data_IF_447454432346
#
_entry.id   IF_447454432346
#
_cell.length_a   1.000
_cell.length_b   1.000
_cell.length_c   1.000
_cell.angle_alpha   90.00
_cell.angle_beta   90.00
_cell.angle_gamma   90.00
#
_symmetry.space_group_name_H-M   'P 1'
#
loop_
_entity.id
_entity.type
_entity.pdbx_description
1 polymer ?
#
# COMPACT_ATOMS: atom_id res chain seq x y z
N UNK A 1 93.59 14.95 12.93
CA UNK A 1 93.29 16.30 12.17
C UNK A 1 92.02 15.88 11.50
N UNK A 2 91.00 16.31 11.78
CA UNK A 2 89.18 15.98 10.56
C UNK A 2 88.81 14.80 9.69
N UNK A 3 88.35 14.16 10.89
CA UNK A 3 87.36 13.17 10.39
C UNK A 3 86.52 14.07 9.88
N UNK A 4 85.61 13.64 8.83
CA UNK A 4 84.10 14.15 8.60
C UNK A 4 83.31 12.86 8.23
N UNK A 5 81.99 12.88 9.10
CA UNK A 5 81.47 11.69 8.75
C UNK A 5 80.65 11.75 7.66
N UNK A 6 80.19 10.55 6.45
CA UNK A 6 79.26 10.22 5.49
C UNK A 6 77.98 10.11 6.63
N UNK A 7 76.85 11.40 6.22
CA UNK A 7 75.91 11.41 6.57
C UNK A 7 75.25 10.15 5.57
N UNK A 8 74.47 9.36 6.05
CA UNK A 8 73.66 8.65 5.64
C UNK A 8 71.80 9.03 5.88
N UNK A 9 71.79 9.58 4.76
CA UNK A 9 70.39 9.97 4.80
C UNK A 9 69.29 8.74 4.75
N UNK A 10 68.77 8.84 5.99
CA UNK A 10 67.76 7.67 6.28
C UNK A 10 66.50 8.43 5.62
N UNK A 11 66.29 8.23 4.38
CA UNK A 11 64.39 8.30 4.06
C UNK A 11 63.38 8.04 4.78
N UNK A 12 63.22 8.29 5.79
CA UNK A 12 61.64 7.73 6.09
C UNK A 12 60.48 8.30 5.62
N UNK A 13 59.76 7.15 4.91
CA UNK A 13 58.86 7.12 4.23
C UNK A 13 57.60 7.25 5.54
N UNK A 14 57.35 8.31 5.39
CA UNK A 14 55.84 9.29 5.99
C UNK A 14 55.11 8.12 5.30
N UNK A 15 54.47 6.38 5.57
CA UNK A 15 53.26 5.83 5.06
C UNK A 15 51.89 6.95 5.49
N UNK A 16 51.39 7.53 5.17
CA UNK A 16 50.10 8.61 5.13
C UNK A 16 49.36 7.24 5.28
N UNK A 17 49.05 6.25 6.20
CA UNK A 17 47.93 5.82 6.38
C UNK A 17 46.56 6.55 6.32
N UNK A 18 45.90 6.84 5.27
CA UNK A 18 44.57 7.26 5.20
C UNK A 18 43.50 6.62 6.49
N UNK A 19 43.44 6.65 7.37
CA UNK A 19 42.66 6.46 8.25
C UNK A 19 41.03 6.81 7.29
N UNK A 20 40.56 5.84 7.44
CA UNK A 20 38.95 5.70 6.72
C UNK A 20 38.89 6.01 8.09
N UNK A 21 38.16 7.29 8.47
CA UNK A 21 37.40 7.09 9.78
C UNK A 21 36.15 6.81 9.56
N UNK A 22 35.82 5.61 10.28
CA UNK A 22 34.61 5.01 10.17
C UNK A 22 33.95 5.89 10.82
N UNK A 23 32.94 6.80 10.09
CA UNK A 23 32.00 7.37 10.94
C UNK A 23 30.83 5.91 11.21
N UNK A 24 30.42 5.90 12.74
CA UNK A 24 29.74 4.54 12.93
C UNK A 24 28.31 5.44 12.71
N UNK A 25 27.66 4.12 11.89
CA UNK A 25 26.20 4.45 11.89
C UNK A 25 25.67 4.70 12.97
N UNK A 26 24.42 5.75 12.72
CA UNK A 26 23.94 6.36 13.99
C UNK A 26 23.30 5.11 14.45
N UNK A 27 23.70 5.13 15.90
CA UNK A 27 23.12 4.09 17.17
C UNK A 27 21.50 4.35 16.80
N UNK A 28 20.86 3.10 16.27
CA UNK A 28 19.33 3.29 15.97
C UNK A 28 18.70 3.03 17.63
N UNK A 29 18.11 4.06 18.04
CA UNK A 29 17.08 4.17 19.42
C UNK A 29 16.47 2.48 19.93
N UNK A 30 16.90 2.16 20.96
CA UNK A 30 16.65 1.00 21.43
C UNK A 30 15.20 0.75 21.54
N UNK A 31 14.26 -0.31 21.19
CA UNK A 31 13.06 -0.21 20.98
C UNK A 31 12.26 -0.44 22.47
N UNK A 32 11.22 0.83 22.62
CA UNK A 32 10.91 0.48 23.34
C UNK A 32 9.46 0.11 23.47
N UNK A 33 8.91 -1.07 24.38
CA UNK A 33 7.43 -1.68 24.26
C UNK A 33 6.65 -0.81 24.38
N UNK A 34 5.68 -0.04 24.40
CA UNK A 34 4.29 0.31 24.58
C UNK A 34 2.85 0.16 25.27
N UNK A 35 1.94 0.54 25.28
CA UNK A 35 0.55 -0.39 25.88
C UNK A 35 -0.12 0.45 24.33
N UNK A 36 0.51 0.89 23.64
CA UNK A 36 -0.50 1.69 22.11
C UNK A 36 0.12 0.65 20.59
N UNK A 37 -1.18 0.41 20.58
CA UNK A 37 -0.89 -0.11 18.88
C UNK A 37 -0.45 1.21 18.19
N UNK A 38 0.68 1.25 17.52
CA UNK A 38 1.03 2.11 16.10
C UNK A 38 1.16 2.10 14.94
N UNK A 39 1.13 2.54 14.07
CA UNK A 39 0.80 2.46 12.26
C UNK A 39 1.21 3.93 11.94
N UNK A 40 2.20 3.64 10.55
CA UNK A 40 2.44 4.71 9.82
C UNK A 40 2.80 3.85 8.47
N UNK A 41 2.38 4.98 7.37
CA UNK A 41 2.47 4.49 5.86
C UNK A 41 1.99 5.35 4.99
N UNK A 42 3.40 5.47 3.88
CA UNK A 42 3.71 6.62 3.17
C UNK A 42 3.41 5.88 1.85
N UNK A 43 3.02 6.94 0.85
CA UNK A 43 3.73 6.48 -0.94
C UNK A 43 4.25 7.72 -1.72
N UNK A 44 4.72 7.42 -2.57
CA UNK A 44 4.85 8.50 -3.57
C UNK A 44 3.48 8.74 -4.57
N UNK A 45 3.04 7.80 -5.38
CA UNK A 45 1.75 7.75 -6.04
C UNK A 45 0.78 6.25 -5.86
N UNK A 46 -0.43 7.19 -6.08
CA UNK A 46 -1.36 6.06 -6.38
C UNK A 46 -2.36 6.68 -7.64
N UNK A 47 -2.47 6.04 -9.02
CA UNK A 47 -4.07 5.79 -9.30
C UNK A 47 -4.99 5.56 -9.04
N UNK A 48 -6.03 5.96 -9.26
CA UNK A 48 -7.59 5.30 -9.11
C UNK A 48 -8.38 5.93 -10.19
N UNK A 49 -8.91 4.98 -10.21
CA UNK A 49 -10.19 5.26 -11.58
C UNK A 49 -9.72 5.56 -12.84
N UNK A 50 -10.47 6.00 -13.77
CA UNK A 50 -10.07 6.44 -15.29
C UNK A 50 -9.75 5.40 -16.10
N UNK A 51 -9.36 5.49 -17.21
CA UNK A 51 -8.88 4.68 -18.36
C UNK A 51 -6.96 4.25 -17.88
N UNK A 52 -6.26 4.52 -17.02
CA UNK A 52 -5.11 4.34 -16.97
C UNK A 52 -5.17 3.37 -16.07
N UNK A 53 -3.81 2.63 -16.48
CA UNK A 53 -3.40 1.27 -15.13
C UNK A 53 -3.48 2.01 -13.68
N UNK A 54 -3.95 1.62 -12.90
CA UNK A 54 -4.01 1.77 -11.46
C UNK A 54 -3.07 1.55 -10.67
N UNK A 55 -1.47 1.41 -11.78
CA UNK A 55 -0.09 1.09 -10.96
C UNK A 55 0.97 1.79 -11.39
N UNK A 56 0.55 2.76 -10.85
CA UNK A 56 1.76 3.69 -10.69
C UNK A 56 2.32 2.89 -9.41
N UNK A 57 3.54 1.79 -9.78
CA UNK A 57 3.82 1.14 -8.24
C UNK A 57 4.09 2.11 -7.09
N UNK A 58 3.75 1.96 -6.21
CA UNK A 58 3.52 2.79 -5.04
C UNK A 58 5.14 3.57 -4.79
N UNK A 59 5.95 4.54 -5.42
CA UNK A 59 6.55 4.84 -5.03
C UNK A 59 7.51 5.71 -4.00
N UNK A 60 8.77 4.93 -3.64
CA UNK A 60 9.17 5.01 -2.25
C UNK A 60 8.21 4.51 -1.10
N UNK A 61 7.58 3.68 -1.12
CA UNK A 61 6.47 3.19 0.17
C UNK A 61 7.65 2.50 0.75
N UNK A 62 6.95 3.26 2.23
CA UNK A 62 7.66 3.02 3.31
C UNK A 62 6.48 2.75 4.64
N UNK A 63 6.47 1.50 5.60
CA UNK A 63 5.53 1.50 6.62
C UNK A 63 6.59 0.95 8.02
N UNK A 64 5.99 1.30 8.93
CA UNK A 64 5.75 0.99 10.12
C UNK A 64 4.65 0.02 10.64
N UNK A 65 4.43 -1.19 9.87
CA UNK A 65 3.51 -1.82 10.18
C UNK A 65 2.60 -2.06 11.70
N UNK A 66 1.82 -2.98 11.92
CA UNK A 66 1.31 -2.55 13.58
C UNK A 66 2.30 -3.09 14.27
N UNK A 67 2.55 -2.27 15.54
CA UNK A 67 3.35 -2.36 16.31
C UNK A 67 3.29 -1.50 17.69
N UNK A 68 3.84 -2.24 18.98
CA UNK A 68 3.69 -1.60 19.75
C UNK A 68 4.94 -0.84 20.49
N UNK A 69 6.16 -1.02 19.77
CA UNK A 69 7.54 -0.65 20.38
C UNK A 69 7.60 0.54 19.80
N UNK A 70 8.01 1.56 20.20
CA UNK A 70 8.30 2.86 20.20
C UNK A 70 9.85 2.65 19.77
N UNK A 71 10.49 3.50 18.57
CA UNK A 71 11.93 3.90 18.31
C UNK A 71 12.01 3.47 17.13
N UNK A 72 10.82 3.13 16.39
CA UNK A 72 11.22 2.50 15.01
C UNK A 72 11.54 4.06 13.97
N UNK A 73 12.59 4.06 13.28
CA UNK A 73 13.05 5.39 12.35
C UNK A 73 13.44 4.34 10.74
N UNK A 74 12.48 4.41 10.24
CA UNK A 74 12.59 3.71 8.66
C UNK A 74 12.46 4.84 7.80
N UNK A 75 13.19 4.68 6.74
CA UNK A 75 12.71 5.54 5.59
C UNK A 75 12.95 5.10 4.13
N UNK A 76 12.77 5.24 3.41
CA UNK A 76 12.42 5.14 1.95
C UNK A 76 12.82 5.70 0.98
N UNK A 77 13.79 5.87 -0.52
CA UNK A 77 14.35 7.20 -0.80
C UNK A 77 14.13 6.12 -2.39
N UNK A 78 13.98 7.03 -3.33
CA UNK A 78 13.75 6.63 -4.60
C UNK A 78 14.06 7.60 -5.51
N UNK A 79 14.76 7.56 -6.85
CA UNK A 79 15.03 8.74 -7.71
C UNK A 79 14.48 9.38 -8.65
N UNK A 80 13.08 8.86 -8.24
CA UNK A 80 12.03 9.33 -9.51
C UNK A 80 11.73 7.94 -10.19
N UNK A 81 10.63 8.45 -11.01
CA UNK A 81 10.22 7.32 -12.25
C UNK A 81 8.93 8.09 -13.22
N UNK A 82 8.60 7.05 -14.43
CA UNK A 82 7.72 7.53 -15.47
C UNK A 82 6.53 6.69 -15.01
N UNK A 83 5.51 7.81 -14.81
CA UNK A 83 4.06 7.15 -14.19
C UNK A 83 3.39 7.78 -15.38
N UNK A 84 2.78 5.88 -16.19
CA UNK A 84 1.79 6.27 -17.16
C UNK A 84 0.74 6.81 -17.32
N UNK A 85 0.64 7.68 -18.27
CA UNK A 85 -0.69 9.03 -18.00
C UNK A 85 -0.44 9.72 -17.53
N UNK A 86 0.24 10.28 -16.40
CA UNK A 86 0.64 11.13 -15.35
C UNK A 86 1.84 12.25 -16.01
N UNK A 87 2.54 11.28 -16.20
CA UNK A 87 3.88 11.83 -16.48
C UNK A 87 5.45 11.39 -15.56
N UNK A 88 6.37 12.46 -14.98
CA UNK A 88 7.42 11.79 -14.73
C UNK A 88 7.11 12.51 -12.77
N UNK A 89 7.51 11.37 -11.78
CA UNK A 89 7.38 12.23 -10.41
C UNK A 89 9.20 11.85 -10.01
N UNK A 90 9.56 13.08 -9.70
CA UNK A 90 10.84 13.20 -9.18
C UNK A 90 11.54 12.02 -7.52
N UNK A 91 12.12 12.39 -7.66
CA UNK A 91 13.26 12.07 -6.11
C UNK A 91 12.02 12.22 -5.19
N UNK A 92 11.71 10.92 -4.47
CA UNK A 92 10.46 10.93 -2.96
C UNK A 92 11.42 10.64 -1.93
N UNK A 93 10.98 10.82 -1.22
CA UNK A 93 11.40 10.21 0.19
C UNK A 93 10.47 10.39 1.34
N UNK A 94 10.55 9.06 1.72
CA UNK A 94 9.33 8.67 2.60
C UNK A 94 9.90 8.18 4.23
N UNK A 95 9.76 8.82 5.18
CA UNK A 95 9.66 8.21 6.28
C UNK A 95 8.92 7.98 7.27
N UNK A 96 9.17 7.33 8.34
CA UNK A 96 8.15 6.37 9.21
C UNK A 96 9.00 6.70 10.59
N UNK A 97 8.64 7.31 11.85
CA UNK A 97 8.91 7.35 13.04
C UNK A 97 7.92 6.97 14.16
N UNK A 98 8.42 6.05 15.27
CA UNK A 98 7.35 6.02 16.36
C UNK A 98 8.64 6.62 17.27
N UNK A 99 7.81 7.39 18.32
CA UNK A 99 8.51 8.08 19.51
C UNK A 99 7.75 7.87 20.88
N UNK A 100 9.01 7.72 21.66
CA UNK A 100 8.05 7.68 23.09
C UNK A 100 9.35 8.79 23.86
N UNK A 101 8.79 9.52 24.49
CA UNK A 101 9.43 10.83 25.39
C UNK A 101 8.65 11.00 26.21
N UNK A 102 9.43 10.35 27.80
CA UNK A 102 8.08 10.25 29.06
C UNK A 102 7.47 9.29 28.89
N UNK A 103 6.20 10.29 28.76
CA UNK A 103 4.25 9.67 29.12
C UNK A 103 4.18 9.90 27.55
N UNK A 104 4.54 10.64 27.06
CA UNK A 104 4.35 10.74 25.27
C UNK A 104 4.98 9.61 24.34
N UNK A 105 4.00 9.23 23.53
CA UNK A 105 3.89 8.47 22.55
C UNK A 105 3.70 8.77 21.36
N UNK A 106 4.09 9.17 20.48
CA UNK A 106 3.89 9.18 18.84
C UNK A 106 4.22 8.85 17.54
N UNK A 107 3.73 9.20 16.79
CA UNK A 107 3.50 8.12 15.54
C UNK A 107 3.68 9.04 14.60
N UNK A 108 4.66 9.08 13.29
CA UNK A 108 4.73 10.47 12.67
C UNK A 108 5.04 9.38 11.09
N UNK A 109 4.19 10.10 10.42
CA UNK A 109 4.58 9.68 8.91
C UNK A 109 5.07 11.18 7.61
N UNK A 110 5.84 11.34 7.51
CA UNK A 110 6.23 12.01 6.03
C UNK A 110 6.70 11.60 5.05
N UNK A 111 5.98 12.40 4.35
CA UNK A 111 6.70 12.18 2.83
C UNK A 111 6.90 13.27 2.02
N UNK A 112 7.89 13.71 1.41
CA UNK A 112 8.39 14.99 0.45
C UNK A 112 8.73 14.00 -1.11
N UNK A 113 8.53 14.84 -2.29
CA UNK A 113 8.93 14.46 -3.87
C UNK A 113 8.77 15.86 -4.30
N UNK A 114 10.00 16.04 -4.58
CA UNK A 114 11.04 17.12 -5.25
C UNK A 114 10.31 17.75 -6.08
N UNK A 115 9.38 17.00 -7.11
CA UNK A 115 8.48 17.35 -8.29
C UNK A 115 7.71 16.27 -9.16
N UNK A 116 7.07 16.63 -9.50
CA UNK A 116 5.76 16.04 -10.49
C UNK A 116 5.99 16.93 -11.54
N UNK A 117 5.99 16.06 -12.52
CA UNK A 117 6.01 16.80 -14.27
C UNK A 117 4.78 15.96 -14.67
N UNK A 118 3.60 17.07 -15.16
CA UNK A 118 3.00 16.55 -16.25
C UNK A 118 3.16 16.43 -17.56
N UNK A 119 2.55 14.87 -17.90
CA UNK A 119 3.00 14.46 -19.61
C UNK A 119 3.10 15.81 -20.69
N UNK A 120 3.66 16.30 -21.19
CA UNK A 120 4.19 17.58 -22.50
C UNK A 120 3.18 16.94 -23.42
N UNK A 121 2.09 18.38 -23.23
CA UNK A 121 1.47 18.30 -24.22
C UNK A 121 1.34 20.10 -25.47
N UNK A 122 0.21 20.13 -25.93
CA UNK A 122 0.53 21.54 -27.00
C UNK A 122 0.25 22.33 -26.44
N UNK A 123 0.07 23.00 -24.95
CA UNK A 123 0.42 24.16 -24.18
C UNK A 123 1.80 23.82 -23.68
N UNK A 124 2.51 22.81 -23.49
CA UNK A 124 3.84 22.83 -22.67
C UNK A 124 3.67 21.57 -21.71
N UNK A 125 4.51 21.84 -20.21
CA UNK A 125 5.26 21.06 -19.55
C UNK A 125 4.59 21.75 -18.22
N UNK A 126 3.62 21.16 -17.23
CA UNK A 126 3.61 21.77 -16.04
C UNK A 126 4.62 20.93 -14.95
N UNK A 127 4.82 22.12 -14.14
CA UNK A 127 5.54 21.08 -13.04
C UNK A 127 5.21 21.44 -11.45
N UNK A 128 4.72 20.49 -10.39
CA UNK A 128 4.39 20.87 -9.31
C UNK A 128 5.68 20.60 -8.82
N UNK A 129 6.53 21.37 -8.06
CA UNK A 129 7.80 21.53 -6.75
C UNK A 129 7.73 21.73 -5.90
N UNK A 130 8.28 20.53 -5.13
CA UNK A 130 8.79 21.09 -3.24
C UNK A 130 7.06 20.58 -2.54
N UNK A 131 6.68 19.21 -2.92
CA UNK A 131 5.00 18.47 -2.37
C UNK A 131 5.91 17.98 -1.02
N UNK A 132 5.64 18.09 -0.07
CA UNK A 132 5.29 17.34 1.70
C UNK A 132 4.12 17.06 1.71
N UNK A 133 3.79 16.46 2.61
CA UNK A 133 2.68 15.82 3.78
C UNK A 133 3.33 15.14 4.76
N UNK A 134 2.62 15.58 5.68
CA UNK A 134 3.31 15.17 7.40
C UNK A 134 1.70 14.72 7.90
N UNK A 135 1.69 13.41 8.96
CA UNK A 135 0.61 13.04 9.22
C UNK A 135 1.21 12.59 10.81
N UNK A 136 0.80 13.09 11.73
CA UNK A 136 1.04 12.61 13.19
C UNK A 136 -0.06 12.21 14.02
N UNK A 137 0.21 11.62 15.01
CA UNK A 137 -0.78 10.98 15.60
C UNK A 137 0.07 10.60 17.23
N UNK A 138 -0.80 11.21 18.55
CA UNK A 138 -0.21 10.80 19.81
C UNK A 138 -0.91 10.78 20.79
N UNK A 139 -0.19 9.94 22.20
CA UNK A 139 -0.88 10.05 23.04
C UNK A 139 -0.27 11.22 23.70
N UNK A 140 -0.53 12.40 24.65
CA UNK A 140 0.48 13.11 25.09
C UNK A 140 0.35 13.03 26.53
N UNK A 141 0.16 11.93 27.37
CA UNK A 141 0.23 11.70 28.68
C UNK A 141 -1.80 11.82 28.92
N UNK A 142 -2.35 12.43 28.59
CA UNK A 142 -3.82 12.75 29.16
C UNK A 142 -4.75 12.68 28.00
N UNK A 143 -4.58 12.61 26.52
CA UNK A 143 -5.77 12.69 25.60
C UNK A 143 -4.67 11.84 24.50
N UNK A 144 -5.74 11.73 23.27
CA UNK A 144 -5.09 11.04 21.69
C UNK A 144 -4.77 12.75 21.37
N UNK A 145 -4.05 12.89 20.43
CA UNK A 145 -4.41 13.91 19.65
C UNK A 145 -3.77 13.80 17.88
N UNK A 146 -3.78 14.30 16.99
CA UNK A 146 -3.85 14.12 15.40
C UNK A 146 -3.37 15.59 14.76
N UNK A 147 -2.79 15.54 14.32
CA UNK A 147 -2.22 16.77 13.31
C UNK A 147 -1.83 16.22 11.77
N UNK A 148 -2.58 16.70 10.88
CA UNK A 148 -1.70 16.60 9.42
C UNK A 148 -1.50 17.76 8.66
N UNK A 149 -0.60 17.95 8.12
CA UNK A 149 -0.38 18.78 6.81
C UNK A 149 0.12 18.42 5.58
N UNK A 150 -0.10 19.41 4.61
CA UNK A 150 0.29 18.87 3.53
C UNK A 150 0.43 20.50 2.85
N UNK A 151 1.84 20.40 1.87
CA UNK A 151 2.38 21.97 1.36
C UNK A 151 3.12 21.45 -0.26
N UNK A 152 2.45 22.44 -1.07
CA UNK A 152 3.29 22.69 -2.53
C UNK A 152 3.72 24.18 -2.62
N UNK A 153 5.58 24.14 -2.66
CA UNK A 153 5.84 24.94 -2.56
C UNK A 153 5.88 25.79 -4.34
N UNK A 154 5.59 25.39 -5.17
CA UNK A 154 5.28 25.90 -6.19
C UNK A 154 4.76 25.65 -7.19
N UNK A 155 3.99 25.85 -8.39
CA UNK A 155 3.58 25.52 -9.67
C UNK A 155 3.76 26.25 -10.76
N UNK A 156 4.74 25.73 -11.82
CA UNK A 156 5.45 26.18 -12.86
C UNK A 156 4.93 25.94 -14.37
N UNK A 157 4.14 26.60 -15.11
CA UNK A 157 4.23 26.05 -15.91
C UNK A 157 5.35 26.81 -17.61
N UNK A 158 5.90 25.92 -18.04
CA UNK A 158 6.60 26.05 -19.42
C UNK A 158 6.36 25.64 -20.35
N UNK A 159 5.70 26.89 -20.87
CA UNK A 159 4.47 26.74 -22.92
C UNK A 159 5.66 25.89 -23.66
N UNK A 160 4.95 25.11 -24.58
CA UNK A 160 5.51 24.51 -25.82
C UNK A 160 6.30 25.13 -26.41
N UNK A 161 5.33 26.59 -26.94
CA UNK A 161 6.37 27.71 -27.82
C UNK A 161 7.74 28.30 -27.11
N UNK A 162 7.96 29.29 -28.11
CA UNK A 162 8.83 30.70 -27.38
C UNK A 162 8.12 31.64 -26.44
N UNK A 163 8.28 31.73 -24.88
CA UNK A 163 7.55 32.20 -24.00
C UNK A 163 8.66 32.00 -22.57
N UNK A 164 8.61 32.99 -21.95
CA UNK A 164 9.04 32.70 -20.46
C UNK A 164 8.22 31.70 -19.70
N UNK A 165 8.80 31.04 -18.46
CA UNK A 165 7.95 29.75 -17.53
C UNK A 165 7.21 31.27 -16.75
N UNK A 166 6.45 30.76 -16.27
CA UNK A 166 4.69 31.13 -15.50
C UNK A 166 4.65 30.21 -14.11
N UNK A 167 4.95 31.14 -12.99
CA UNK A 167 4.45 30.87 -11.48
C UNK A 167 2.84 30.82 -11.18
N UNK A 168 2.44 29.76 -11.45
CA UNK A 168 1.20 29.28 -11.45
C UNK A 168 0.72 29.66 -9.76
N UNK A 169 -0.38 29.96 -9.58
CA UNK A 169 -0.74 30.57 -8.18
C UNK A 169 -1.21 28.56 -7.70
N UNK A 170 -0.38 28.47 -6.62
CA UNK A 170 -0.64 26.99 -5.47
C UNK A 170 -2.26 27.36 -5.44
N UNK A 171 -2.68 25.38 -6.03
CA UNK A 171 -3.78 25.19 -5.32
C UNK A 171 -4.44 25.37 -4.21
N UNK A 172 -5.61 25.89 -3.70
CA UNK A 172 -6.25 26.10 -2.42
C UNK A 172 -7.15 24.75 -2.24
N UNK A 173 -7.29 24.31 -1.26
CA UNK A 173 -8.48 23.37 -1.13
C UNK A 173 -9.97 23.64 -1.50
N UNK A 174 -10.02 24.97 -1.26
CA UNK A 174 -11.81 24.77 -2.22
C UNK A 174 -11.76 25.47 -3.56
N UNK A 175 -10.30 25.97 -3.90
CA UNK A 175 -10.11 26.31 -5.32
C UNK A 175 -8.48 25.01 -6.01
N UNK A 176 -8.95 24.69 -7.00
CA UNK A 176 -8.38 23.98 -7.61
C UNK A 176 -7.43 24.68 -8.46
N UNK A 177 -6.76 24.06 -9.19
CA UNK A 177 -6.04 24.65 -10.37
C UNK A 177 -6.53 24.13 -11.51
N UNK A 178 -7.49 24.79 -12.61
CA UNK A 178 -7.72 23.63 -13.76
C UNK A 178 -6.77 23.99 -14.68
N UNK A 179 -6.13 23.55 -15.34
CA UNK A 179 -4.99 23.67 -16.33
C UNK A 179 -5.85 22.76 -17.63
N UNK A 180 -6.33 23.95 -18.62
CA UNK A 180 -7.47 23.47 -19.88
C UNK A 180 -6.69 22.27 -20.10
N UNK A 181 -7.76 21.37 -21.04
CA UNK A 181 -7.11 20.24 -22.05
C UNK A 181 -6.38 19.21 -21.30
N UNK A 182 -5.40 19.44 -19.71
CA UNK A 182 -4.82 18.84 -19.36
C UNK A 182 -5.39 17.71 -17.95
N UNK A 183 -5.52 18.55 -16.86
CA UNK A 183 -5.51 18.65 -15.56
C UNK A 183 -6.00 19.57 -14.95
N UNK A 184 -7.01 19.15 -13.83
CA UNK A 184 -7.11 19.76 -12.43
C UNK A 184 -6.24 19.32 -11.19
N UNK A 185 -5.35 20.32 -10.91
CA UNK A 185 -4.76 20.02 -9.53
C UNK A 185 -4.91 20.47 -8.41
N UNK A 186 -5.40 20.01 -7.28
CA UNK A 186 -5.79 20.39 -6.26
C UNK A 186 -4.90 20.08 -4.69
N UNK A 187 -4.96 20.77 -3.85
CA UNK A 187 -4.14 20.17 -2.48
C UNK A 187 -5.10 18.76 -1.71
N UNK A 188 -4.13 17.85 -1.68
CA UNK A 188 -4.85 16.33 -0.94
C UNK A 188 -5.18 16.60 -0.26
N UNK A 189 -6.26 16.02 0.58
CA UNK A 189 -7.31 15.47 1.35
C UNK A 189 -6.51 15.24 3.14
N UNK A 190 -6.75 16.12 4.18
CA UNK A 190 -6.41 16.10 5.05
C UNK A 190 -7.61 15.58 6.05
N UNK A 191 -7.28 14.75 6.82
CA UNK A 191 -7.84 13.88 8.20
C UNK A 191 -7.35 14.30 9.17
N UNK A 192 -8.26 14.84 10.30
CA UNK A 192 -7.68 14.56 11.88
C UNK A 192 -8.74 13.73 12.71
N UNK A 193 -8.83 12.78 13.58
CA UNK A 193 -9.68 11.95 14.02
C UNK A 193 -8.70 11.89 15.63
N UNK A 194 -9.27 12.15 16.12
CA UNK A 194 -9.09 11.78 17.87
C UNK A 194 -10.33 11.44 18.95
N UNK A 195 -9.91 10.80 19.29
CA UNK A 195 -11.12 10.16 20.84
C UNK A 195 -10.47 9.91 21.47
N UNK A 196 -11.75 8.95 22.40
CA UNK A 196 -10.65 8.36 23.87
C UNK A 196 -10.35 7.43 23.52
N UNK A 197 -10.23 6.24 22.58
CA UNK A 197 -9.39 5.38 22.12
C UNK A 197 -8.31 5.66 21.18
N UNK A 198 -8.54 6.69 20.47
CA UNK A 198 -6.79 6.80 19.75
C UNK A 198 -6.97 7.42 18.82
N UNK A 199 -6.31 8.04 18.26
CA UNK A 199 -5.67 9.08 17.08
C UNK A 199 -5.60 8.35 15.29
N UNK A 200 -5.75 9.17 14.78
CA UNK A 200 -5.80 8.87 13.02
C UNK A 200 -5.22 10.24 12.60
N UNK A 201 -4.34 9.97 11.50
CA UNK A 201 -4.01 11.04 10.88
C UNK A 201 -3.69 11.14 9.71
N UNK A 202 -4.20 11.73 8.54
CA UNK A 202 -3.94 11.71 7.11
C UNK A 202 -3.45 12.94 6.10
N UNK A 203 -2.67 12.79 5.59
CA UNK A 203 -2.38 13.99 4.28
C UNK A 203 -2.58 12.96 3.13
N UNK A 204 -2.77 13.58 2.10
CA UNK A 204 -2.27 13.77 0.70
C UNK A 204 -1.94 15.15 0.38
N UNK A 205 -0.26 14.81 -0.63
CA UNK A 205 -0.16 15.90 -0.90
C UNK A 205 -0.27 16.93 -2.10
N UNK A 206 -1.40 16.15 -3.45
CA UNK A 206 -1.95 16.71 -4.02
C UNK A 206 -2.81 15.72 -4.74
N UNK A 207 -3.85 16.01 -4.93
CA UNK A 207 -5.02 15.08 -6.44
C UNK A 207 -4.61 15.75 -7.27
N UNK A 208 -4.23 15.09 -8.44
CA UNK A 208 -5.12 15.72 -10.08
C UNK A 208 -5.81 14.67 -10.83
N UNK A 209 -6.11 15.22 -10.88
CA UNK A 209 -7.35 14.72 -12.37
C UNK A 209 -6.85 14.83 -13.55
N UNK A 210 -7.04 14.23 -14.14
CA UNK A 210 -6.63 13.91 -15.69
C UNK A 210 -7.68 14.15 -16.66
N UNK A 211 -7.74 15.24 -17.08
CA UNK A 211 -8.42 15.67 -18.16
C UNK A 211 -8.41 14.47 -19.69
N UNK A 212 -10.04 14.07 -20.29
CA UNK A 212 -9.91 13.00 -21.27
C UNK A 212 -9.56 11.40 -20.41
N UNK A 213 -9.24 11.32 -19.70
CA UNK A 213 -9.24 10.11 -19.17
C UNK A 213 -9.97 9.46 -17.59
N UNK A 214 -10.57 10.61 -17.33
CA UNK A 214 -11.31 10.40 -15.80
C UNK A 214 -10.41 10.04 -14.89
N UNK A 215 -8.98 9.92 -14.73
CA UNK A 215 -8.34 9.48 -13.88
C UNK A 215 -7.93 10.12 -13.04
N UNK A 216 -8.16 9.75 -11.68
CA UNK A 216 -7.71 10.42 -10.15
C UNK A 216 -6.10 10.11 -9.46
N UNK A 217 -5.32 11.04 -9.83
CA UNK A 217 -3.54 10.51 -9.21
C UNK A 217 -3.48 11.03 -7.77
N UNK A 218 -3.34 10.88 -6.82
CA UNK A 218 -2.99 11.08 -5.53
C UNK A 218 -1.73 10.59 -5.23
N UNK A 219 -1.23 11.72 -5.31
CA UNK A 219 0.40 12.10 -4.71
C UNK A 219 0.68 12.84 -3.55
N UNK A 220 2.16 11.76 -2.99
CA UNK A 220 2.34 12.17 -1.47
C UNK A 220 1.48 11.87 -0.46
N UNK A 221 0.93 10.03 -0.34
CA UNK A 221 0.37 10.01 0.75
C UNK A 221 1.32 10.31 2.35
N UNK A 222 0.50 10.59 3.44
CA UNK A 222 1.21 10.01 4.86
C UNK A 222 0.12 9.63 5.86
N UNK A 223 0.26 9.05 6.37
CA UNK A 223 -0.69 8.51 7.69
C UNK A 223 0.07 8.09 8.41
N UNK A 224 -0.79 8.49 10.05
CA UNK A 224 -0.08 8.05 11.41
C UNK A 224 -1.54 8.03 12.04
N UNK A 225 -1.41 6.74 12.56
CA UNK A 225 -2.28 6.05 13.67
C UNK A 225 -2.12 5.59 15.01
N UNK A 226 -2.92 5.82 15.95
CA UNK A 226 -1.92 5.74 17.06
C UNK A 226 -3.57 5.14 18.29
N UNK A 227 -3.42 4.04 18.39
CA UNK A 227 -4.48 3.79 19.63
C UNK A 227 -4.11 2.88 20.64
N UNK A 228 -5.16 2.74 21.80
CA UNK A 228 -4.81 2.57 23.17
C UNK A 228 -5.20 0.85 23.22
N UNK A 229 -4.76 0.38 24.42
CA UNK A 229 -5.49 -1.18 24.98
C UNK A 229 -5.16 -2.17 23.92
N UNK A 230 -3.74 -1.83 23.91
CA UNK A 230 -2.89 -3.14 23.15
C UNK A 230 -2.60 -3.97 24.02
N UNK A 231 -2.93 -5.52 24.21
CA UNK A 231 -2.76 -6.18 25.65
C UNK A 231 -1.63 -7.40 24.80
N UNK A 232 -2.35 -8.55 24.13
CA UNK A 232 -1.61 -9.63 24.06
C UNK A 232 -0.78 -8.99 22.52
N UNK A 233 -1.09 -8.74 21.84
CA UNK A 233 -0.53 -8.42 20.54
C UNK A 233 -1.04 -7.68 19.90
N UNK A 234 -0.47 -7.21 18.50
CA UNK A 234 -0.91 -6.12 17.19
C UNK A 234 -1.39 -7.62 15.61
N UNK A 235 -2.56 -6.89 15.97
CA UNK A 235 -3.18 -7.33 14.74
C UNK A 235 -2.63 -6.73 12.77
N UNK A 236 -2.69 -7.31 11.84
CA UNK A 236 -2.16 -6.72 10.71
C UNK A 236 -2.76 -7.85 9.17
N UNK A 237 -2.91 -7.27 8.38
CA UNK A 237 -3.10 -7.85 7.03
C UNK A 237 -4.08 -6.77 6.31
N UNK A 238 -5.10 -7.95 5.75
CA UNK A 238 -6.05 -6.82 4.49
C UNK A 238 -7.24 -8.29 4.35
N UNK A 239 -8.09 -7.65 3.78
CA UNK A 239 -9.27 -8.26 3.09
C UNK A 239 -9.79 -7.73 1.43
N UNK A 240 -9.50 -8.16 0.53
CA UNK A 240 -10.14 -7.73 -0.92
C UNK A 240 -10.80 -8.76 -1.43
N UNK A 241 -12.06 -8.29 -2.11
CA UNK A 241 -12.81 -9.10 -3.14
C UNK A 241 -12.53 -9.29 -4.13
N UNK A 242 -11.85 -8.56 -4.96
CA UNK A 242 -11.03 -8.62 -6.06
C UNK A 242 -9.43 -8.10 -6.50
N UNK A 243 -8.45 -8.56 -6.34
CA UNK A 243 -7.10 -7.66 -7.52
C UNK A 243 -7.28 -8.42 -8.74
N UNK A 244 -6.44 -7.58 -9.48
CA UNK A 244 -5.76 -8.46 -10.58
C UNK A 244 -4.36 -7.79 -11.01
N UNK A 245 -3.13 -8.69 -11.89
CA UNK A 245 -2.97 -8.27 -12.71
C UNK A 245 -2.33 -8.15 -13.90
N UNK A 246 -2.22 -7.24 -15.25
CA UNK A 246 -2.18 -7.65 -16.31
C UNK A 246 -0.79 -6.81 -17.18
N UNK A 247 -0.86 -7.57 -18.20
CA UNK A 247 0.34 -7.48 -18.85
C UNK A 247 1.64 -7.64 -18.26
N UNK A 248 1.87 -8.69 -17.89
CA UNK A 248 3.34 -8.78 -16.83
C UNK A 248 3.10 -7.68 -15.63
N UNK A 249 1.88 -7.43 -15.20
CA UNK A 249 2.24 -6.45 -13.98
C UNK A 249 2.55 -4.61 -14.37
N UNK A 250 2.35 -4.63 -15.49
CA UNK A 250 2.27 -3.28 -15.71
C UNK A 250 1.00 -2.43 -15.65
N UNK A 251 -0.16 -3.29 -15.81
CA UNK A 251 -1.37 -2.98 -15.41
C UNK A 251 -1.41 -3.62 -14.19
N UNK A 252 -2.10 -3.32 -12.96
CA UNK A 252 -2.57 -3.55 -11.98
C UNK A 252 -3.88 -2.88 -11.18
N UNK A 253 -5.51 -3.85 -11.43
CA UNK A 253 -6.36 -3.63 -10.29
C UNK A 253 -6.13 -3.49 -9.07
N UNK A 254 -6.09 -2.06 -8.47
CA UNK A 254 -5.45 -3.22 -6.62
C UNK A 254 -6.76 -3.59 -6.02
N UNK A 255 -6.40 -4.02 -5.05
CA UNK A 255 -7.33 -4.30 -3.95
C UNK A 255 -8.56 -3.76 -3.96
N UNK A 256 -10.10 -4.78 -3.98
CA UNK A 256 -11.07 -3.83 -3.55
C UNK A 256 -12.29 -4.95 -3.70
N UNK A 257 -13.47 -4.09 -2.73
CA UNK A 257 -13.19 -3.29 -1.62
C UNK A 257 -11.74 -3.59 -0.70
N UNK A 258 -10.99 -2.60 -0.45
CA UNK A 258 -9.79 -3.29 0.36
C UNK A 258 -10.57 -2.49 1.86
N UNK A 259 -10.20 -3.54 2.67
CA UNK A 259 -10.44 -3.29 4.14
C UNK A 259 -9.16 -3.67 4.77
N UNK A 260 -7.98 -3.06 5.30
CA UNK A 260 -7.04 -2.90 5.84
C UNK A 260 -7.13 -3.40 7.99
N UNK A 261 -6.67 -4.39 8.32
CA UNK A 261 -6.83 -5.07 9.79
C UNK A 261 -6.34 -3.99 10.72
N UNK A 262 -6.65 -3.50 11.42
CA UNK A 262 -6.68 -2.55 12.53
C UNK A 262 -5.58 -2.83 13.62
N UNK A 263 -4.93 -2.11 13.45
CA UNK A 263 -4.02 -2.72 15.14
C UNK A 263 -4.38 -3.17 16.47
N UNK A 264 -4.96 -2.83 16.87
CA UNK A 264 -5.44 -2.87 18.28
C UNK A 264 -6.52 -3.99 17.96
N UNK A 265 -7.46 -4.49 16.66
CA UNK A 265 -9.01 -4.99 16.44
C UNK A 265 -9.77 -4.29 16.79
N UNK A 266 -10.68 -5.40 16.51
CA UNK A 266 -11.76 -4.66 16.18
C UNK A 266 -13.06 -4.50 17.75
N UNK A 267 -12.45 -4.99 18.46
CA UNK A 267 -13.12 -5.27 19.83
C UNK A 267 -14.31 -6.39 19.52
N UNK A 268 -14.32 -7.36 18.49
CA UNK A 268 -15.27 -8.29 18.17
C UNK A 268 -16.19 -7.77 17.25
N UNK A 269 -16.13 -6.50 17.03
CA UNK A 269 -17.29 -6.08 15.64
C UNK A 269 -16.59 -6.41 14.50
N UNK A 270 -17.72 -6.66 13.77
CA UNK A 270 -17.19 -6.60 12.34
C UNK A 270 -17.51 -5.55 11.24
N UNK A 271 -16.02 -5.23 10.99
CA UNK A 271 -15.76 -3.98 9.90
C UNK A 271 -15.69 -4.86 8.47
N UNK A 272 -16.61 -3.65 7.68
CA UNK A 272 -17.02 -4.18 6.41
C UNK A 272 -16.62 -3.29 5.32
N UNK A 273 -16.94 -3.29 3.67
CA UNK A 273 -17.10 -2.75 2.79
C UNK A 273 -17.19 -3.18 1.76
N UNK A 274 -18.11 -2.53 1.12
CA UNK A 274 -19.13 -3.26 -0.14
C UNK A 274 -18.80 -2.83 -1.72
N UNK A 275 -19.03 -3.28 -2.43
CA UNK A 275 -19.17 -2.66 -3.72
C UNK A 275 -19.56 -3.19 -4.37
N UNK A 276 -20.73 -2.52 -5.44
CA UNK A 276 -21.76 -3.66 -6.52
C UNK A 276 -20.65 -4.32 -7.63
N UNK A 277 -19.88 -3.83 -8.12
CA UNK A 277 -18.67 -4.34 -8.72
C UNK A 277 -17.36 -3.30 -9.09
N UNK A 278 -16.65 -4.11 -9.99
CA UNK A 278 -15.08 -3.14 -10.55
C UNK A 278 -15.02 -3.50 -11.70
N UNK A 279 -14.60 -1.94 -12.97
CA UNK A 279 -13.97 -2.53 -14.03
C UNK A 279 -12.69 -3.15 -13.55
N UNK A 280 -12.24 -4.43 -14.47
CA UNK A 280 -11.15 -5.39 -14.20
C UNK A 280 -10.50 -4.95 -15.59
N UNK A 281 -10.33 -3.88 -16.60
CA UNK A 281 -9.70 -3.58 -17.55
C UNK A 281 -10.21 -4.80 -18.44
N UNK A 282 -8.86 -4.91 -18.88
CA UNK A 282 -8.67 -5.86 -20.45
C UNK A 282 -9.02 -7.50 -19.56
N UNK A 283 -8.95 -8.07 -18.53
CA UNK A 283 -9.65 -8.82 -17.94
C UNK A 283 -11.04 -9.33 -17.54
N UNK A 284 -11.59 -7.65 -18.01
CA UNK A 284 -12.74 -7.54 -17.56
C UNK A 284 -13.85 -8.30 -18.80
N UNK A 285 -13.26 -8.76 -19.80
CA UNK A 285 -13.38 -9.22 -21.48
C UNK A 285 -13.55 -10.86 -21.11
N UNK A 286 -12.47 -10.91 -20.13
CA UNK A 286 -13.02 -12.47 -19.77
C UNK A 286 -13.70 -13.14 -18.32
N UNK A 287 -13.47 -11.97 -17.33
CA UNK A 287 -14.17 -12.31 -16.00
C UNK A 287 -14.68 -11.00 -15.98
N UNK A 288 -15.95 -11.02 -15.20
CA UNK A 288 -16.86 -10.21 -14.72
C UNK A 288 -17.18 -10.85 -13.12
N UNK A 289 -16.87 -9.95 -11.63
CA UNK A 289 -17.05 -9.87 -11.00
C UNK A 289 -18.22 -8.86 -10.21
N UNK A 290 -19.23 -9.69 -9.30
CA UNK A 290 -20.36 -8.64 -8.89
C UNK A 290 -20.66 -8.99 -7.24
N UNK A 291 -20.88 -8.10 -6.45
CA UNK A 291 -21.40 -8.31 -4.95
C UNK A 291 -20.40 -8.50 -4.00
N UNK A 292 -19.35 -7.26 -4.11
CA UNK A 292 -18.12 -7.08 -4.07
C UNK A 292 -17.85 -6.88 -2.25
N UNK A 293 -17.36 -7.40 -1.48
CA UNK A 293 -17.41 -7.18 0.26
C UNK A 293 -16.13 -7.88 0.60
N UNK A 294 -15.28 -7.03 1.49
CA UNK A 294 -14.29 -7.34 2.33
C UNK A 294 -14.94 -6.48 3.84
N UNK A 295 -14.05 -7.46 4.47
CA UNK A 295 -13.92 -7.41 6.31
C UNK A 295 -12.72 -7.75 7.28
N UNK A 296 -13.25 -7.40 8.22
CA UNK A 296 -12.49 -7.84 9.55
C UNK A 296 -13.34 -7.86 10.75
N UNK A 297 -12.73 -8.98 11.68
CA UNK A 297 -13.21 -9.05 12.65
C UNK A 297 -11.81 -9.45 13.88
N UNK A 298 -11.58 -8.80 14.82
CA UNK A 298 -10.70 -9.23 16.21
C UNK A 298 -11.17 -8.55 17.12
N UNK A 299 -10.80 -9.14 18.07
CA UNK A 299 -10.64 -9.09 19.42
C UNK A 299 -9.36 -9.74 20.22
N UNK A 300 -9.07 -8.97 21.36
CA UNK A 300 -8.24 -9.37 22.25
C UNK A 300 -8.56 -9.36 23.64
N UNK A 301 -7.51 -10.06 24.61
CA UNK A 301 -7.27 -9.75 25.73
C UNK A 301 -6.33 -9.63 26.56
N UNK A 302 -6.15 -9.99 27.61
CA UNK A 302 -4.96 -9.97 28.26
C UNK A 302 -3.67 -11.04 28.03
N UNK A 303 -4.60 -12.34 27.53
CA UNK A 303 -3.87 -13.82 27.35
C UNK A 303 -4.58 -14.09 26.04
N UNK A 304 -5.33 -13.45 25.42
CA UNK A 304 -5.49 -13.87 23.59
C UNK A 304 -5.85 -12.74 22.74
N UNK A 305 -5.06 -13.34 21.46
CA UNK A 305 -5.91 -12.05 20.66
C UNK A 305 -6.40 -12.99 19.39
N UNK A 306 -7.32 -13.04 18.64
CA UNK A 306 -7.64 -13.76 17.67
C UNK A 306 -8.75 -13.40 16.62
N UNK A 307 -8.27 -13.33 15.62
CA UNK A 307 -9.55 -12.52 14.74
C UNK A 307 -9.19 -13.30 13.05
N UNK A 308 -10.26 -12.80 12.21
CA UNK A 308 -9.81 -12.88 10.88
C UNK A 308 -10.11 -11.83 9.42
N UNK A 309 -10.02 -11.94 8.61
CA UNK A 309 -9.90 -10.70 7.80
C UNK A 309 -10.69 -11.61 6.46
N UNK A 310 -11.04 -11.24 5.68
CA UNK A 310 -11.88 -11.82 4.76
C UNK A 310 -12.33 -10.78 3.06
N UNK A 311 -12.23 -11.62 2.33
CA UNK A 311 -12.61 -10.73 0.97
C UNK A 311 -13.63 -11.84 -0.18
N UNK A 312 -14.92 -11.35 -0.03
CA UNK A 312 -16.01 -11.90 -0.83
C UNK A 312 -16.76 -12.00 -2.25
N UNK A 313 -16.86 -12.22 -3.35
CA UNK A 313 -17.68 -12.24 -4.20
C UNK A 313 -19.03 -12.80 -4.27
N UNK A 314 -19.58 -12.10 -4.63
CA UNK A 314 -21.14 -12.98 -4.72
C UNK A 314 -21.21 -13.62 -6.14
N UNK A 315 -21.19 -13.02 -7.21
CA UNK A 315 -21.16 -13.83 -8.26
C UNK A 315 -19.62 -13.33 -9.01
N UNK A 316 -19.08 -14.28 -9.77
CA UNK A 316 -18.30 -14.60 -11.06
C UNK A 316 -18.67 -15.36 -11.87
N UNK A 317 -18.48 -14.29 -13.01
CA UNK A 317 -18.75 -14.95 -14.47
C UNK A 317 -17.44 -15.15 -15.15
N UNK A 318 -17.08 -16.74 -15.88
CA UNK A 318 -15.62 -16.26 -16.72
C UNK A 318 -16.06 -16.93 -18.11
N UNK A 319 -15.38 -16.67 -19.17
CA UNK A 319 -15.37 -16.99 -20.26
C UNK A 319 -17.29 -16.19 -21.01
N UNK A 320 -17.59 -15.45 -21.13
CA UNK A 320 -18.57 -15.31 -21.19
C UNK A 320 -19.86 -15.92 -20.69
N UNK A 321 -20.08 -16.58 -19.42
CA UNK A 321 -20.63 -16.94 -18.73
C UNK A 321 -20.81 -18.56 -19.12
N UNK A 322 -19.60 -18.91 -19.61
CA UNK A 322 -18.89 -20.44 -19.92
C UNK A 322 -19.09 -21.05 -18.22
N UNK A 323 -18.38 -20.03 -17.20
CA UNK A 323 -18.57 -20.59 -16.25
C UNK A 323 -18.93 -19.69 -15.50
N UNK A 324 -20.05 -20.34 -14.10
CA UNK A 324 -20.39 -19.05 -12.93
C UNK A 324 -19.80 -19.92 -11.83
N UNK A 325 -19.36 -18.99 -10.68
CA UNK A 325 -18.81 -19.25 -9.63
C UNK A 325 -19.49 -18.10 -8.65
N UNK A 326 -21.02 -18.87 -7.82
CA UNK A 326 -21.31 -18.05 -6.70
C UNK A 326 -20.98 -18.30 -5.42
N UNK A 327 -21.16 -16.94 -4.89
CA UNK A 327 -20.59 -16.84 -3.07
C UNK A 327 -19.02 -17.52 -2.93
N UNK A 328 -17.79 -16.64 -3.41
CA UNK A 328 -16.80 -16.87 -3.54
C UNK A 328 -16.27 -16.64 -1.95
N UNK A 329 -15.96 -17.11 -0.94
CA UNK A 329 -15.18 -16.33 0.42
C UNK A 329 -14.12 -17.15 0.52
N UNK A 330 -12.73 -15.81 0.79
CA UNK A 330 -11.65 -16.19 1.74
C UNK A 330 -11.95 -15.60 3.04
N UNK A 331 -10.70 -16.30 4.09
CA UNK A 331 -10.82 -16.17 4.97
C UNK A 331 -9.44 -16.89 5.52
N UNK A 332 -9.11 -15.61 6.28
CA UNK A 332 -7.47 -15.65 6.72
C UNK A 332 -7.75 -15.71 8.10
N UNK A 333 -7.29 -16.44 9.05
CA UNK A 333 -7.44 -16.63 10.46
C UNK A 333 -6.53 -16.60 11.17
N UNK A 334 -5.88 -15.80 12.43
CA UNK A 334 -5.08 -15.84 13.31
C UNK A 334 -5.32 -16.16 15.06
N UNK A 335 -4.81 -16.52 15.61
CA UNK A 335 -5.03 -16.51 16.95
C UNK A 335 -3.82 -16.82 17.87
N UNK A 336 -3.71 -15.71 18.62
CA UNK A 336 -2.37 -16.09 20.24
C UNK A 336 -3.28 -16.30 20.84
N UNK A 337 -2.17 -17.46 22.36
CA UNK A 337 -2.48 -17.58 22.87
C UNK A 337 -1.71 -17.49 23.68
N UNK A 338 -1.27 -17.16 25.48
CA UNK A 338 0.17 -16.73 26.17
C UNK A 338 0.81 -18.49 26.64
N UNK A 339 -0.24 -19.00 26.52
CA UNK A 339 0.40 -20.51 26.65
C UNK A 339 0.48 -21.58 25.42
N UNK A 340 -0.26 -21.88 24.45
CA UNK A 340 -0.39 -22.05 23.60
C UNK A 340 0.24 -21.36 22.16
N UNK A 341 1.37 -19.77 22.10
CA UNK A 341 1.37 -19.69 21.34
C UNK A 341 0.57 -19.18 20.19
N UNK A 342 1.31 -19.12 18.90
CA UNK A 342 0.44 -18.71 17.89
C UNK A 342 0.11 -20.08 16.45
N UNK A 343 -1.41 -19.39 16.45
CA UNK A 343 -1.96 -20.75 15.34
C UNK A 343 -2.29 -20.00 13.85
N UNK A 344 -2.73 -20.36 12.69
CA UNK A 344 -3.21 -19.96 11.55
C UNK A 344 -4.12 -20.62 11.12
N UNK A 345 -5.06 -20.00 10.19
CA UNK A 345 -6.14 -21.23 9.41
C UNK A 345 -6.93 -20.89 8.62
N UNK A 346 -7.03 -21.13 7.13
CA UNK A 346 -8.11 -20.60 6.08
C UNK A 346 -9.47 -21.11 6.20
N UNK A 347 -9.95 -21.58 7.89
CA UNK A 347 -11.31 -21.79 8.42
C UNK A 347 -12.56 -20.94 7.67
N UNK A 348 -13.14 -21.15 6.81
CA UNK A 348 -14.13 -20.04 6.18
C UNK A 348 -14.03 -19.55 4.77
N UNK A 349 -13.25 -20.13 4.38
CA UNK A 349 -12.68 -19.46 2.83
C UNK A 349 -13.80 -21.16 2.24
N UNK A 350 -14.51 -20.53 1.29
CA UNK A 350 -15.65 -21.43 0.60
C UNK A 350 -16.32 -20.98 -0.80
N UNK A 351 -16.65 -22.19 -1.52
CA UNK A 351 -17.07 -22.06 -3.18
C UNK A 351 -18.94 -22.15 -2.43
N UNK A 352 -19.96 -21.24 -3.16
CA UNK A 352 -20.87 -20.85 -3.24
C UNK A 352 -21.38 -22.64 -4.42
N UNK A 353 -22.05 -22.35 -5.37
CA UNK A 353 -22.71 -23.04 -5.70
C UNK A 353 -21.93 -23.05 -7.33
N UNK A 354 -21.55 -23.67 -7.87
CA UNK A 354 -20.72 -23.66 -10.10
C UNK A 354 -21.58 -24.21 -10.57
N UNK A 355 -21.28 -23.34 -11.72
CA UNK A 355 -22.11 -23.95 -12.91
C UNK A 355 -20.96 -23.79 -13.97
N UNK A 356 -21.16 -24.90 -14.57
CA UNK A 356 -20.71 -25.03 -16.37
C UNK A 356 -21.79 -25.29 -17.66
N UNK A 357 -21.73 -24.12 -18.05
CA UNK A 357 -23.16 -23.58 -19.50
C UNK A 357 -24.35 -24.33 -18.80
N UNK A 358 -24.54 -23.69 -17.28
CA UNK A 358 -25.70 -23.32 -16.41
C UNK A 358 -25.92 -24.83 -15.83
N UNK A 359 -25.45 -26.02 -16.12
CA UNK A 359 -25.43 -27.10 -15.20
C UNK A 359 -24.90 -26.91 -13.72
N UNK A 360 -25.19 -27.18 -12.79
CA UNK A 360 -24.59 -26.96 -11.29
C UNK A 360 -23.45 -28.31 -11.44
N UNK A 361 -22.31 -27.69 -10.59
CA UNK A 361 -21.65 -28.88 -10.63
C UNK A 361 -20.69 -28.46 -9.28
N UNK A 362 -19.51 -29.55 -8.24
CA UNK A 362 -18.94 -30.03 -7.61
C UNK A 362 -17.40 -28.96 -7.59
N UNK A 363 -16.41 -28.53 -6.73
CA UNK A 363 -15.58 -28.40 -7.08
C UNK A 363 -14.55 -29.24 -7.64
N UNK A 364 -15.04 -30.38 -7.73
CA UNK A 364 -13.69 -31.32 -7.72
C UNK A 364 -13.97 -31.61 -9.28
N UNK A 365 -15.26 -31.36 -9.94
CA UNK A 365 -16.34 -31.78 -10.82
C UNK A 365 -15.64 -30.32 -11.97
N UNK A 366 -15.47 -28.83 -11.54
CA UNK A 366 -15.07 -27.76 -11.93
C UNK A 366 -13.16 -28.15 -12.33
N UNK A 367 -12.72 -28.61 -11.58
CA UNK A 367 -11.11 -29.02 -11.35
C UNK A 367 -10.99 -29.95 -12.65
N UNK A 368 -11.86 -31.12 -12.91
CA UNK A 368 -11.67 -31.96 -14.06
C UNK A 368 -12.05 -31.44 -15.76
N UNK A 369 -13.07 -30.43 -15.18
CA UNK A 369 -13.48 -30.20 -16.56
C UNK A 369 -12.70 -28.76 -16.92
N UNK A 370 -11.78 -28.42 -16.36
CA UNK A 370 -11.20 -27.22 -16.65
C UNK A 370 -10.08 -27.87 -17.79
N UNK A 371 -9.54 -29.17 -18.04
CA UNK A 371 -9.04 -29.71 -19.08
C UNK A 371 -9.60 -29.47 -20.32
N UNK A 372 -10.52 -29.74 -20.28
CA UNK A 372 -11.64 -29.81 -21.40
C UNK A 372 -12.98 -28.52 -21.91
N UNK A 373 -12.82 -27.67 -21.14
CA UNK A 373 -13.14 -26.43 -21.88
C UNK A 373 -11.91 -25.01 -21.82
N UNK A 374 -12.34 -25.08 -23.37
CA UNK A 374 -11.15 -24.03 -23.49
C UNK A 374 -12.39 -22.69 -23.77
N UNK A 375 -11.75 -21.84 -22.66
CA UNK A 375 -12.06 -20.77 -22.42
C UNK A 375 -10.82 -19.51 -23.31
N UNK A 376 -11.11 -19.09 -24.76
CA UNK A 376 -10.20 -17.90 -25.28
C UNK A 376 -9.54 -17.27 -24.08
N UNK A 377 -8.10 -16.83 -23.99
CA UNK A 377 -6.97 -15.82 -22.51
C UNK A 377 -7.53 -16.39 -21.40
N UNK A 378 -7.55 -17.64 -21.34
CA UNK A 378 -7.74 -18.07 -19.87
C UNK A 378 -6.92 -19.53 -20.07
N UNK A 379 -5.68 -19.03 -18.98
CA UNK A 379 -4.52 -20.69 -19.15
C UNK A 379 -4.70 -21.39 -18.08
N UNK A 380 -5.49 -20.77 -16.74
CA UNK A 380 -5.70 -21.28 -15.54
C UNK A 380 -5.95 -21.01 -14.38
N UNK A 381 -7.05 -21.62 -13.97
CA UNK A 381 -8.18 -21.77 -12.76
C UNK A 381 -7.23 -22.52 -11.22
N UNK A 382 -7.15 -21.76 -10.50
CA UNK A 382 -6.67 -22.67 -8.90
C UNK A 382 -7.72 -21.67 -7.60
N UNK A 383 -7.98 -23.15 -7.00
CA UNK A 383 -8.41 -23.02 -5.79
C UNK A 383 -8.22 -23.03 -4.70
N UNK A 384 -8.33 -22.28 -3.90
CA UNK A 384 -7.64 -22.36 -2.50
C UNK A 384 -5.94 -22.23 -2.12
N UNK A 385 -6.08 -21.13 -2.61
CA UNK A 385 -4.14 -21.26 -2.59
C UNK A 385 -3.70 -19.87 -1.64
N UNK A 386 -3.09 -20.98 -0.96
CA UNK A 386 -2.07 -20.52 0.15
C UNK A 386 -0.83 -19.04 -0.43
N UNK A 387 -0.98 -18.48 -0.55
CA UNK A 387 -0.13 -17.47 -0.86
C UNK A 387 1.28 -17.49 0.29
N UNK A 388 1.22 -17.00 1.12
CA UNK A 388 1.82 -17.17 2.45
C UNK A 388 1.31 -17.40 3.53
N UNK A 389 2.02 -18.31 4.48
CA UNK A 389 1.50 -18.87 5.82
C UNK A 389 2.91 -18.83 7.18
N UNK A 390 2.61 -19.19 8.25
CA UNK A 390 3.20 -19.08 9.06
C UNK A 390 2.53 -19.26 10.74
N UNK A 391 3.59 -19.68 11.63
CA UNK A 391 2.23 -19.42 12.32
C UNK A 391 1.74 -18.28 13.07
N UNK A 392 1.89 -16.80 13.00
CA UNK A 392 1.59 -15.87 13.07
C UNK A 392 0.74 -15.06 11.51
N UNK A 393 0.83 -15.71 10.83
CA UNK A 393 0.27 -14.74 9.57
C UNK A 393 -0.03 -16.17 8.34
N UNK A 394 -1.60 -15.95 7.89
CA UNK A 394 -1.79 -16.34 6.99
C UNK A 394 -2.52 -15.46 5.84
N UNK A 395 -2.26 -16.32 4.47
CA UNK A 395 -2.60 -15.10 3.25
C UNK A 395 -3.42 -16.33 2.45
N UNK A 396 -4.34 -15.89 1.53
CA UNK A 396 -5.02 -17.28 1.12
C UNK A 396 -5.80 -16.14 0.20
N UNK A 397 -5.98 -16.92 -1.53
CA UNK A 397 -6.90 -16.45 -2.56
C UNK A 397 -8.05 -17.65 -2.54
N UNK A 398 -9.21 -17.31 -2.13
CA UNK A 398 -9.76 -18.20 -2.63
C UNK A 398 -10.12 -19.11 -4.54
N UNK A 399 -10.53 -18.01 -5.29
CA UNK A 399 -10.05 -18.47 -6.58
C UNK A 399 -8.78 -17.31 -7.36
N UNK A 400 -7.70 -17.94 -8.14
CA UNK A 400 -6.95 -17.21 -8.99
C UNK A 400 -7.01 -17.86 -10.75
N UNK A 401 -7.16 -16.64 -11.51
CA UNK A 401 -7.38 -16.48 -12.57
C UNK A 401 -5.70 -16.33 -13.03
N UNK A 402 -5.63 -17.42 -14.22
CA UNK A 402 -4.60 -17.27 -14.77
C UNK A 402 -4.84 -17.06 -16.68
N UNK A 403 -4.67 -15.54 -16.77
CA UNK A 403 -5.21 -15.45 -18.44
C UNK A 403 -3.70 -14.81 -18.93
N UNK A 404 -3.52 -15.21 -20.30
CA UNK A 404 -2.93 -15.67 -20.97
C UNK A 404 -3.13 -14.50 -22.35
N UNK A 405 -2.74 -13.21 -22.42
CA UNK A 405 -2.62 -12.23 -23.24
C UNK A 405 -1.89 -12.67 -24.68
N UNK A 406 -3.40 -12.56 -25.55
CA UNK A 406 -3.19 -13.22 -26.89
C UNK A 406 -2.16 -12.33 -27.70
N UNK A 407 -1.76 -10.77 -27.85
CA UNK A 407 -1.03 -9.87 -27.84
C UNK A 407 0.60 -10.21 -27.54
N UNK A 408 0.83 -10.39 -26.50
CA UNK A 408 2.48 -10.21 -25.65
C UNK A 408 3.12 -11.26 -25.18
N UNK A 409 2.24 -12.51 -25.39
CA UNK A 409 2.23 -13.66 -24.90
C UNK A 409 2.53 -13.33 -22.82
N UNK A 410 2.23 -12.86 -22.39
CA UNK A 410 2.26 -12.33 -21.08
C UNK A 410 1.39 -12.77 -20.23
N UNK A 411 1.88 -13.07 -18.74
CA UNK A 411 0.68 -13.92 -17.87
C UNK A 411 0.12 -12.70 -16.74
N UNK A 412 -1.16 -13.15 -16.68
CA UNK A 412 -2.11 -11.79 -15.60
C UNK A 412 -2.76 -12.59 -15.00
N UNK A 413 -3.10 -12.06 -13.47
CA UNK A 413 -3.49 -12.83 -12.44
C UNK A 413 -4.66 -12.00 -12.17
N UNK A 414 -5.76 -12.74 -12.15
CA UNK A 414 -7.04 -12.31 -10.68
C UNK A 414 -7.03 -12.88 -10.02
N UNK A 415 -6.63 -12.20 -8.88
CA UNK A 415 -7.00 -13.22 -7.55
C UNK A 415 -8.83 -12.64 -7.24
N UNK A 416 -9.57 -13.36 -6.58
CA UNK A 416 -11.21 -13.41 -6.32
C UNK A 416 -11.48 -14.01 -4.88
N UNK A 417 -11.49 -13.44 -4.20
CA UNK A 417 -11.56 -13.66 -2.66
C UNK A 417 -10.07 -13.38 -2.05
N UNK A 418 -9.20 -12.52 -1.61
CA UNK A 418 -8.04 -12.31 -1.23
C UNK A 418 -8.13 -11.82 0.67
N UNK A 419 -7.75 -12.60 1.16
CA UNK A 419 -7.47 -12.42 2.53
C UNK A 419 -6.01 -12.55 3.13
N UNK A 420 -5.48 -11.64 3.96
CA UNK A 420 -4.56 -12.14 4.53
C UNK A 420 -5.23 -11.40 6.12
N UNK A 421 -4.57 -12.59 7.15
CA UNK A 421 -4.58 -11.71 8.45
C UNK A 421 -3.41 -12.43 9.35
N UNK A 422 -3.08 -11.57 10.23
CA UNK A 422 -1.68 -11.84 11.37
C UNK A 422 -1.94 -11.52 12.54
N UNK A 423 -1.36 -11.88 13.11
CA UNK A 423 -1.09 -11.88 14.48
C UNK A 423 0.04 -11.90 15.39
N UNK A 424 0.82 -10.95 15.99
CA UNK A 424 1.87 -10.98 16.02
C UNK A 424 1.90 -10.14 18.03
N UNK A 425 2.21 -11.09 18.71
CA UNK A 425 2.34 -10.31 20.51
C UNK A 425 3.69 -10.28 20.26
N UNK A 426 4.81 -10.19 19.56
CA UNK A 426 6.11 -9.74 20.17
C UNK A 426 6.49 -8.31 19.42
N UNK A 427 5.31 -7.83 18.50
CA UNK A 427 5.61 -6.46 17.88
C UNK A 427 5.06 -5.24 18.44
#
# INVERSE_FOLDING_TARGET
MRSMRTLVLSAAAAALTGGVLAVPAPSQAALTTTSFGMFANGFGTRVTGGQLPANSGDLGYQTVGCTRKAGHDVSNNTAGAKVPGLGKIGATETRQRTVKSGKSVKVISTHKIANVVLNNNKLGKVTVEGLSSTSQAWWNGSGYKSDATSDVARVVLDPAGPGPKHELKVPGRDKPLVIPGIATIGLGNVTERSNANGAMSYANGIYIKLHGSDSEVIVGRSRADINGKVYSGVFGGFGAAVDASALGGKVEVGKNPLTNVVCTGTKGKELSKSLAGVPLGDAGSIVNVKGLSSGQRSSQTKTSATGYSFGEVANVNIGKGAIRIEAIRAQANAKYTKDKGTSTSTSGTKFGDIYIQDKKVSLEQLRSALSRVDIPGLLKIETNVVTNRSKKLVEVVALRLTLLDATEGTKSHVNIGHARFAVNPDR
#
